data_IF_795562540411
#
_entry.id   IF_795562540411
#
_cell.length_a   1.000
_cell.length_b   1.000
_cell.length_c   1.000
_cell.angle_alpha   90.00
_cell.angle_beta   90.00
_cell.angle_gamma   90.00
#
_symmetry.space_group_name_H-M   'P 1'
#
loop_
_entity.id
_entity.type
_entity.pdbx_description
1 polymer ?
#
# COMPACT_ATOMS: atom_id res chain seq x y z
N UNK A 1 6.92 -14.24 -24.37
CA UNK A 1 6.53 -12.65 -25.32
C UNK A 1 5.94 -12.36 -23.36
N UNK A 2 4.79 -12.37 -22.67
CA UNK A 2 4.16 -11.95 -21.99
C UNK A 2 5.04 -11.22 -20.78
N UNK A 3 6.33 -12.18 -20.27
CA UNK A 3 7.06 -11.92 -19.24
C UNK A 3 8.11 -10.33 -19.42
N UNK A 4 8.29 -10.41 -21.10
CA UNK A 4 9.34 -9.69 -21.48
C UNK A 4 8.44 -8.19 -21.49
N UNK A 5 7.37 -8.31 -21.78
CA UNK A 5 6.67 -7.27 -22.27
C UNK A 5 6.43 -6.29 -20.61
N UNK A 6 5.79 -7.43 -19.88
CA UNK A 6 5.73 -7.09 -18.67
C UNK A 6 6.83 -6.84 -17.34
N UNK A 7 8.46 -7.01 -17.89
CA UNK A 7 9.41 -6.61 -17.27
C UNK A 7 9.78 -5.19 -18.04
N UNK A 8 9.75 -4.95 -19.56
CA UNK A 8 9.43 -3.34 -19.91
C UNK A 8 8.81 -2.49 -19.02
N UNK A 9 7.44 -2.76 -19.28
CA UNK A 9 6.77 -2.13 -18.12
C UNK A 9 6.99 -1.77 -16.98
N UNK A 10 7.31 -2.68 -16.12
CA UNK A 10 7.81 -2.61 -14.45
C UNK A 10 8.64 -1.55 -14.86
N UNK A 11 9.72 -1.52 -15.81
CA UNK A 11 10.79 -0.91 -16.09
C UNK A 11 10.99 0.33 -16.05
N UNK A 12 9.56 0.98 -17.06
CA UNK A 12 9.05 1.82 -17.42
C UNK A 12 8.34 2.90 -16.30
N UNK A 13 7.39 2.08 -15.32
CA UNK A 13 6.92 2.36 -14.56
C UNK A 13 8.07 3.17 -13.22
N UNK A 14 8.97 2.57 -13.16
CA UNK A 14 10.55 2.73 -12.30
C UNK A 14 11.14 4.13 -12.87
N UNK A 15 10.98 4.32 -14.27
CA UNK A 15 11.71 5.27 -14.84
C UNK A 15 10.37 6.37 -14.58
N UNK A 16 9.17 6.65 -14.84
CA UNK A 16 8.12 7.25 -14.73
C UNK A 16 8.09 7.95 -12.94
N UNK A 17 8.15 6.74 -12.24
CA UNK A 17 8.70 7.42 -10.57
C UNK A 17 10.19 8.02 -10.51
N UNK A 18 11.23 7.49 -11.20
CA UNK A 18 12.29 8.35 -10.80
C UNK A 18 11.96 9.85 -11.49
N UNK A 19 11.09 10.21 -12.32
CA UNK A 19 11.17 11.50 -13.44
C UNK A 19 10.10 12.07 -12.47
N UNK A 20 8.30 11.63 -12.26
CA UNK A 20 7.75 12.40 -11.72
C UNK A 20 7.63 12.42 -10.27
N UNK A 21 8.73 11.64 -9.54
CA UNK A 21 8.75 12.01 -7.82
C UNK A 21 10.20 13.06 -7.87
N UNK A 22 11.61 12.13 -8.35
CA UNK A 22 12.26 12.72 -7.49
C UNK A 22 12.98 13.96 -8.66
N UNK A 23 12.97 13.80 -9.82
CA UNK A 23 13.17 14.98 -10.86
C UNK A 23 11.96 16.04 -10.78
N UNK A 24 10.70 16.00 -10.46
CA UNK A 24 10.12 16.67 -10.47
C UNK A 24 10.41 17.65 -9.08
N UNK A 25 10.80 17.08 -8.13
CA UNK A 25 10.76 17.50 -6.30
C UNK A 25 11.58 18.27 -6.28
N UNK A 26 13.01 18.07 -7.55
CA UNK A 26 14.05 18.49 -7.00
C UNK A 26 13.89 20.38 -8.30
N UNK A 27 13.26 19.86 -10.03
CA UNK A 27 12.70 21.15 -10.33
C UNK A 27 12.09 22.03 -9.53
N UNK A 28 10.86 21.73 -8.93
CA UNK A 28 10.08 22.36 -8.51
C UNK A 28 10.43 23.22 -7.26
N UNK A 29 11.27 22.49 -6.57
CA UNK A 29 12.57 23.04 -5.16
C UNK A 29 12.02 22.40 -3.98
N UNK A 30 11.30 21.48 -4.17
CA UNK A 30 10.89 20.63 -3.04
C UNK A 30 11.66 20.40 -1.53
N UNK A 31 12.90 19.31 -2.26
CA UNK A 31 14.05 18.95 -2.24
C UNK A 31 15.27 20.36 -1.65
N UNK A 32 15.15 21.29 -2.32
CA UNK A 32 16.18 22.65 -1.98
C UNK A 32 15.32 23.30 -0.46
N UNK A 33 14.41 23.30 -0.27
CA UNK A 33 13.58 23.92 0.98
C UNK A 33 13.40 22.81 1.95
N UNK A 34 13.08 21.38 2.00
CA UNK A 34 13.52 20.41 3.07
C UNK A 34 14.81 20.29 2.84
N UNK A 35 16.22 20.60 2.53
CA UNK A 35 17.16 20.29 2.66
C UNK A 35 17.68 21.58 3.71
N UNK A 36 17.23 23.21 3.41
CA UNK A 36 17.23 24.62 3.99
C UNK A 36 16.62 24.17 5.56
N UNK A 37 15.45 23.52 5.82
CA UNK A 37 15.05 23.21 7.22
C UNK A 37 15.50 22.42 7.79
N UNK A 38 16.54 21.26 7.11
CA UNK A 38 17.28 20.95 7.89
C UNK A 38 19.08 21.16 7.97
N UNK A 39 19.39 22.14 7.53
CA UNK A 39 20.69 23.16 8.51
C UNK A 39 20.51 23.37 9.65
N UNK A 40 20.05 23.20 10.60
CA UNK A 40 20.13 23.01 11.89
C UNK A 40 20.66 21.66 12.94
N UNK A 41 20.70 22.03 14.08
CA UNK A 41 20.60 20.10 14.72
C UNK A 41 19.64 19.21 14.47
N UNK A 42 19.14 17.92 14.03
CA UNK A 42 18.63 17.10 13.97
C UNK A 42 17.83 17.12 15.28
N UNK A 43 16.41 16.87 15.33
CA UNK A 43 15.16 16.62 16.77
C UNK A 43 15.92 15.40 17.27
N UNK A 44 15.90 15.06 17.97
CA UNK A 44 16.70 13.89 19.04
C UNK A 44 15.56 13.19 19.54
N UNK A 45 15.55 12.00 18.20
CA UNK A 45 14.31 10.80 18.59
C UNK A 45 15.42 9.74 19.61
N UNK A 46 16.48 9.72 19.28
CA UNK A 46 17.10 8.68 19.65
C UNK A 46 18.36 8.98 20.18
N UNK A 47 19.74 7.42 20.36
CA UNK A 47 21.01 8.43 20.58
C UNK A 47 21.90 8.52 19.48
N UNK A 48 21.49 7.81 18.16
CA UNK A 48 21.83 7.60 16.99
C UNK A 48 21.76 9.13 16.15
N UNK A 49 22.61 10.20 15.84
CA UNK A 49 23.07 11.33 15.03
C UNK A 49 22.25 10.46 13.75
N UNK A 50 22.95 9.37 13.22
CA UNK A 50 22.72 9.54 11.90
C UNK A 50 20.91 9.18 11.64
N UNK A 51 20.46 8.07 12.56
CA UNK A 51 18.96 7.88 12.69
C UNK A 51 18.25 9.06 12.76
N UNK A 52 18.35 9.91 13.62
CA UNK A 52 17.60 11.57 14.08
C UNK A 52 17.78 12.20 12.72
N UNK A 53 18.51 12.31 12.27
CA UNK A 53 19.21 13.06 10.76
C UNK A 53 17.95 12.06 9.99
N UNK A 54 17.89 11.25 9.73
CA UNK A 54 16.83 10.50 8.61
C UNK A 54 15.54 10.34 9.30
N UNK A 55 15.72 10.57 10.48
CA UNK A 55 13.89 10.53 10.76
C UNK A 55 13.53 12.07 10.98
N UNK A 56 14.27 13.16 11.62
CA UNK A 56 14.25 14.56 11.28
C UNK A 56 13.55 15.07 10.05
N UNK A 57 14.55 14.36 8.66
CA UNK A 57 13.91 14.62 7.09
C UNK A 57 12.87 13.78 7.16
N UNK A 58 12.06 12.79 7.47
CA UNK A 58 10.96 11.95 6.75
C UNK A 58 9.96 12.78 8.12
N UNK A 59 10.02 13.41 8.89
CA UNK A 59 9.03 14.21 9.81
C UNK A 59 9.00 15.29 9.23
N UNK A 60 9.81 16.31 8.99
CA UNK A 60 9.95 17.43 8.11
C UNK A 60 8.77 17.27 6.86
N UNK A 61 9.34 15.77 6.06
CA UNK A 61 8.25 16.09 5.09
C UNK A 61 6.96 15.88 4.93
N UNK A 62 6.82 15.20 6.21
CA UNK A 62 5.19 14.63 6.75
C UNK A 62 4.65 15.47 7.04
N UNK A 63 5.39 16.42 8.18
CA UNK A 63 4.18 17.69 9.25
C UNK A 63 3.54 18.19 8.47
N UNK A 64 4.09 19.00 7.18
CA UNK A 64 3.16 19.84 6.48
C UNK A 64 1.72 18.90 6.02
N UNK A 65 1.34 17.77 5.87
CA UNK A 65 0.17 17.26 6.39
C UNK A 65 -0.85 17.69 7.14
N UNK A 66 0.01 17.22 8.12
CA UNK A 66 -0.76 17.19 9.72
C UNK A 66 -1.48 18.86 10.19
N UNK A 67 -1.05 20.17 9.62
CA UNK A 67 -0.97 21.32 9.26
C UNK A 67 -2.22 21.70 9.28
N UNK A 68 -2.67 21.15 8.12
CA UNK A 68 -4.29 21.41 7.67
C UNK A 68 -4.11 22.84 6.62
N UNK A 69 -3.10 23.60 6.33
CA UNK A 69 -3.35 24.68 5.65
C UNK A 69 -3.11 24.38 4.23
N UNK A 70 -3.00 23.15 3.37
CA UNK A 70 -3.32 22.77 2.32
C UNK A 70 -4.32 21.45 2.81
N UNK A 71 -6.06 21.86 2.08
CA UNK A 71 -6.90 21.02 2.78
C UNK A 71 -6.53 20.39 1.61
N UNK A 72 -6.37 20.16 0.52
CA UNK A 72 -6.49 19.51 -1.07
C UNK A 72 -4.97 18.11 -0.04
N UNK A 73 -3.86 18.63 0.50
CA UNK A 73 -2.73 17.78 0.61
C UNK A 73 -3.08 16.58 1.73
N UNK A 74 -4.18 17.53 2.89
CA UNK A 74 -4.30 16.57 3.97
C UNK A 74 -5.35 15.63 3.75
N UNK A 75 -6.45 15.98 2.73
CA UNK A 75 -7.69 15.07 1.99
C UNK A 75 -6.90 14.06 1.71
N UNK A 76 -5.90 14.64 0.59
CA UNK A 76 -5.22 13.44 -0.43
C UNK A 76 -4.73 12.32 0.75
N UNK A 77 -3.96 12.91 1.74
CA UNK A 77 -3.17 12.02 2.35
C UNK A 77 -4.26 10.79 3.46
N UNK A 78 -5.38 11.49 3.70
CA UNK A 78 -5.96 10.67 4.22
C UNK A 78 -6.71 9.73 3.38
N UNK A 79 -7.31 9.85 2.35
CA UNK A 79 -7.41 9.22 0.78
C UNK A 79 -5.90 8.32 0.79
N UNK A 80 -4.71 8.68 0.33
CA UNK A 80 -3.93 7.72 0.18
C UNK A 80 -3.38 6.59 1.21
N UNK A 81 -3.74 6.98 2.35
CA UNK A 81 -3.71 5.69 3.74
C UNK A 81 -4.37 4.98 3.58
N UNK A 82 -5.60 4.91 3.01
CA UNK A 82 -6.60 4.09 2.78
C UNK A 82 -6.07 2.99 1.98
N UNK A 83 -5.77 3.26 1.07
CA UNK A 83 -5.50 2.87 -0.38
C UNK A 83 -3.84 1.97 -0.43
N UNK A 84 -3.02 3.01 0.73
CA UNK A 84 -1.54 2.42 0.89
C UNK A 84 -2.07 0.88 1.35
N UNK A 85 -2.92 1.01 3.06
CA UNK A 85 -3.51 -0.08 3.69
C UNK A 85 -3.98 -1.53 2.57
N UNK A 86 -4.19 -1.04 1.61
CA UNK A 86 -4.47 -2.35 1.22
C UNK A 86 -3.74 -2.86 0.10
N UNK A 87 -2.60 -1.79 -0.62
CA UNK A 87 -1.65 -2.27 -0.63
C UNK A 87 -0.55 -2.82 -0.11
N UNK A 88 -0.70 -2.99 1.39
CA UNK A 88 0.38 -2.90 2.22
C UNK A 88 0.26 -4.53 2.52
N UNK A 89 -1.92 -4.60 2.77
CA UNK A 89 -1.97 -5.61 2.54
C UNK A 89 -1.95 -6.90 1.82
N UNK A 90 -2.14 -6.47 1.07
CA UNK A 90 -1.46 -6.86 -0.45
C UNK A 90 -0.39 -7.97 -0.43
N UNK A 91 0.85 -6.67 -0.33
CA UNK A 91 2.29 -7.21 -0.74
C UNK A 91 2.26 -8.61 0.57
N UNK A 92 1.73 -8.17 1.99
CA UNK A 92 1.81 -8.84 3.01
C UNK A 92 1.41 -10.81 2.52
N UNK A 93 0.04 -9.97 2.05
CA UNK A 93 -0.22 -11.77 1.78
C UNK A 93 0.01 -12.31 0.91
N UNK A 94 0.49 -11.88 -0.14
CA UNK A 94 1.44 -12.66 -1.24
C UNK A 94 2.42 -12.93 -0.75
N UNK A 95 3.35 -12.08 0.31
CA UNK A 95 4.54 -12.35 0.95
C UNK A 95 4.32 -13.85 1.65
N UNK A 96 3.26 -13.67 2.40
CA UNK A 96 2.75 -15.09 3.41
C UNK A 96 2.33 -16.53 2.38
N UNK A 97 2.16 -16.62 1.11
CA UNK A 97 1.93 -17.55 0.49
C UNK A 97 2.98 -18.59 0.25
N UNK A 98 2.21 -20.33 0.69
CA UNK A 98 2.99 -20.89 0.31
C UNK A 98 4.36 -20.82 -1.07
N UNK A 99 3.54 -20.60 -2.17
CA UNK A 99 4.68 -20.62 -2.95
C UNK A 99 5.47 -19.40 -3.15
N UNK A 100 5.42 -18.41 -2.32
CA UNK A 100 6.02 -17.69 -2.47
C UNK A 100 7.27 -17.46 -1.07
N UNK A 101 7.07 -18.64 -0.22
CA UNK A 101 7.60 -18.86 0.77
C UNK A 101 9.64 -18.87 0.50
N UNK A 102 10.31 -18.49 1.53
CA UNK A 102 11.92 -18.00 0.75
C UNK A 102 12.07 -17.62 -0.07
N UNK A 103 11.26 -16.87 -0.62
CA UNK A 103 11.60 -15.98 -2.40
C UNK A 103 11.79 -14.63 -1.51
N UNK A 104 12.84 -13.77 -2.30
CA UNK A 104 13.09 -11.95 -1.93
C UNK A 104 11.50 -11.47 -1.66
N UNK A 105 10.73 -11.84 -2.39
CA UNK A 105 9.66 -11.23 -2.11
C UNK A 105 8.26 -11.31 -1.22
N UNK A 106 8.90 -12.61 -0.35
CA UNK A 106 8.26 -13.27 0.42
C UNK A 106 8.71 -12.14 2.25
N UNK A 107 9.75 -11.38 1.96
CA UNK A 107 10.51 -10.84 3.15
C UNK A 107 9.92 -9.00 3.13
N UNK A 108 8.45 -9.23 3.40
CA UNK A 108 7.31 -7.58 3.05
C UNK A 108 7.51 -6.80 3.89
N UNK A 109 7.81 -7.14 5.32
CA UNK A 109 8.98 -5.57 5.87
C UNK A 109 9.76 -5.12 5.53
N UNK A 110 10.99 -5.95 4.94
CA UNK A 110 12.06 -4.95 4.00
C UNK A 110 11.69 -4.24 3.02
N UNK A 111 10.51 -4.61 2.10
CA UNK A 111 9.74 -3.95 1.28
C UNK A 111 9.37 -2.63 1.67
N UNK A 112 8.49 -2.81 2.82
CA UNK A 112 8.00 -2.10 4.09
C UNK A 112 8.98 -1.01 3.86
N UNK A 113 9.53 -1.25 4.39
CA UNK A 113 11.22 -0.22 4.90
C UNK A 113 11.61 0.35 3.56
N UNK A 114 11.45 0.12 2.76
CA UNK A 114 11.77 0.52 0.95
C UNK A 114 11.28 0.99 0.91
N UNK A 115 9.70 1.33 0.98
CA UNK A 115 8.67 2.12 0.76
C UNK A 115 9.13 3.86 0.95
N UNK A 116 9.02 3.66 2.96
CA UNK A 116 9.85 4.77 3.67
C UNK A 116 10.90 5.21 2.76
N UNK A 117 12.20 5.13 2.78
CA UNK A 117 13.03 5.27 2.11
C UNK A 117 13.31 5.66 1.14
N UNK A 118 12.45 5.17 -0.07
CA UNK A 118 12.63 5.12 -1.47
C UNK A 118 11.14 5.65 -2.12
N UNK A 119 10.37 5.92 -1.25
CA UNK A 119 8.71 5.58 -1.77
C UNK A 119 8.32 4.77 -2.75
N UNK A 120 6.91 4.34 -2.01
CA UNK A 120 6.17 3.23 -2.41
C UNK A 120 6.12 2.63 -4.33
N UNK A 121 5.84 4.52 -4.81
CA UNK A 121 5.59 4.28 -6.41
C UNK A 121 6.93 3.86 -7.27
N UNK A 122 8.15 4.07 -6.49
CA UNK A 122 9.45 3.30 -7.03
C UNK A 122 10.13 1.97 -6.47
N UNK A 123 9.46 1.39 -5.27
CA UNK A 123 9.61 0.35 -4.90
C UNK A 123 8.98 -0.82 -5.27
N UNK A 124 7.65 -0.13 -5.51
CA UNK A 124 6.50 -1.83 -6.62
C UNK A 124 6.93 -1.95 -7.46
N UNK A 125 7.48 -1.28 -8.29
CA UNK A 125 7.75 -1.48 -9.62
C UNK A 125 8.60 -2.58 -9.75
N UNK A 126 9.73 -2.67 -8.68
CA UNK A 126 10.93 -3.64 -8.60
C UNK A 126 10.64 -4.75 -7.80
N UNK A 127 9.74 -4.42 -6.87
CA UNK A 127 9.07 -5.57 -6.10
C UNK A 127 8.39 -6.71 -7.12
N UNK A 128 7.13 -6.26 -7.78
CA UNK A 128 6.67 -6.46 -8.71
C UNK A 128 7.43 -7.09 -10.12
N UNK A 129 8.88 -6.58 -10.49
CA UNK A 129 9.94 -7.02 -11.54
C UNK A 129 10.11 -8.31 -10.55
N UNK A 130 10.67 -8.45 -9.71
CA UNK A 130 11.28 -9.80 -9.42
C UNK A 130 10.22 -11.14 -8.78
N UNK A 131 8.63 -10.49 -8.52
CA UNK A 131 7.68 -11.28 -8.27
C UNK A 131 7.64 -11.72 -9.86
N UNK A 132 7.33 -11.24 -10.94
CA UNK A 132 7.77 -12.25 -12.25
C UNK A 132 8.40 -13.15 -12.37
N UNK A 133 9.85 -12.82 -11.90
CA UNK A 133 10.88 -13.72 -12.49
C UNK A 133 11.02 -14.57 -11.28
N UNK A 134 10.86 -14.35 -10.01
CA UNK A 134 10.77 -15.37 -9.00
C UNK A 134 9.91 -16.76 -7.85
N UNK A 135 8.34 -15.73 -8.13
CA UNK A 135 7.28 -16.25 -7.74
C UNK A 135 6.83 -17.32 -8.57
N UNK A 136 6.95 -18.57 -8.16
CA UNK A 136 6.11 -19.85 -9.21
C UNK A 136 4.64 -19.28 -9.37
N UNK A 137 4.47 -18.65 -8.56
CA UNK A 137 2.81 -18.95 -8.68
C UNK A 137 1.97 -18.31 -10.04
N UNK A 138 2.69 -17.33 -10.92
CA UNK A 138 2.13 -17.64 -12.23
C UNK A 138 2.13 -18.81 -12.79
N UNK A 139 3.49 -19.53 -13.13
CA UNK A 139 3.87 -20.20 -14.03
C UNK A 139 2.90 -21.67 -13.24
N UNK A 140 2.10 -21.82 -12.22
CA UNK A 140 1.69 -22.70 -11.49
C UNK A 140 0.45 -23.33 -12.40
N UNK A 141 0.04 -24.24 -13.37
CA UNK A 141 -1.03 -24.15 -13.45
C UNK A 141 -2.00 -25.39 -12.81
N UNK A 142 -2.88 -26.51 -13.03
CA UNK A 142 -3.98 -26.54 -12.52
C UNK A 142 -4.42 -26.22 -11.37
N UNK A 143 -5.67 -26.40 -11.27
CA UNK A 143 -6.48 -25.99 -9.98
C UNK A 143 -5.92 -26.35 -8.96
N UNK A 144 -5.66 -27.94 -8.04
CA UNK A 144 -5.49 -28.04 -6.74
C UNK A 144 -3.75 -27.77 -6.80
N UNK A 145 -2.74 -27.49 -7.45
CA UNK A 145 -1.55 -26.83 -7.57
C UNK A 145 -1.57 -25.10 -7.41
N UNK A 146 -2.44 -24.70 -8.05
CA UNK A 146 -2.81 -23.31 -8.02
C UNK A 146 -3.28 -22.83 -6.35
N UNK A 147 -4.13 -23.83 -6.43
CA UNK A 147 -4.83 -23.50 -4.62
C UNK A 147 -3.92 -23.73 -3.52
N UNK A 148 -2.79 -24.43 -3.80
CA UNK A 148 -2.06 -24.95 -3.07
C UNK A 148 -1.18 -23.93 -2.84
N UNK A 149 -0.51 -23.47 -3.94
CA UNK A 149 0.14 -22.27 -4.17
C UNK A 149 0.20 -21.35 -3.42
N UNK A 150 -0.97 -20.67 -3.90
CA UNK A 150 -1.39 -19.23 -2.91
C UNK A 150 -2.40 -19.74 -1.79
N UNK A 151 -1.93 -20.72 -0.89
CA UNK A 151 -2.35 -20.95 0.05
C UNK A 151 -1.66 -20.15 1.34
N UNK A 152 -2.07 -19.94 2.27
CA UNK A 152 -1.18 -19.19 3.30
C UNK A 152 -2.24 -20.16 4.51
N UNK A 153 -0.42 -20.02 5.47
CA UNK A 153 -0.85 -21.24 6.80
C UNK A 153 -2.01 -20.36 7.66
N UNK A 154 -2.53 -21.12 8.25
CA UNK A 154 -4.10 -20.22 8.85
C UNK A 154 -3.34 -19.42 10.30
N UNK A 155 -2.32 -19.74 10.88
CA UNK A 155 -1.80 -19.21 11.86
C UNK A 155 -1.20 -17.72 11.52
N UNK A 156 -0.49 -18.00 10.46
CA UNK A 156 -0.34 -16.44 10.03
C UNK A 156 -1.49 -15.88 9.22
N UNK A 157 -2.68 -16.50 9.10
CA UNK A 157 -3.73 -15.46 8.09
C UNK A 157 -4.35 -14.88 9.39
N UNK A 158 -4.71 -15.24 10.68
CA UNK A 158 -5.25 -14.72 11.93
C UNK A 158 -4.41 -14.15 12.32
N UNK A 159 -3.18 -13.68 12.21
CA UNK A 159 -2.13 -13.11 12.98
C UNK A 159 -2.22 -11.13 12.13
N UNK A 160 -2.32 -11.94 11.04
CA UNK A 160 -2.46 -10.39 9.96
C UNK A 160 -3.22 -9.07 10.51
N UNK A 161 -4.62 -9.58 11.09
CA UNK A 161 -5.14 -8.19 11.43
C UNK A 161 -5.06 -7.83 12.55
N UNK A 162 -4.30 -8.31 13.30
CA UNK A 162 -3.72 -7.70 14.69
C UNK A 162 -2.30 -7.19 14.26
N UNK A 163 -1.79 -7.58 13.56
CA UNK A 163 -0.26 -7.25 13.06
C UNK A 163 -0.80 -5.65 12.60
N UNK A 164 -1.92 -5.48 11.29
CA UNK A 164 -2.49 -4.56 10.80
C UNK A 164 -2.49 -3.45 11.59
N UNK A 165 -3.59 -3.80 12.78
CA UNK A 165 -4.14 -3.29 14.06
C UNK A 165 -2.89 -2.17 15.00
N UNK A 166 -2.05 -3.16 15.01
CA UNK A 166 -0.79 -2.79 16.20
C UNK A 166 0.17 -2.24 15.22
N UNK A 167 0.59 -2.43 14.53
CA UNK A 167 1.75 -2.15 13.41
C UNK A 167 1.41 -0.82 12.41
N UNK A 168 0.10 -0.96 11.60
CA UNK A 168 0.08 0.10 10.81
C UNK A 168 -1.02 1.09 11.15
N UNK A 169 -2.26 0.80 11.83
CA UNK A 169 -2.84 1.85 11.81
C UNK A 169 -3.17 2.18 13.27
N UNK A 170 -2.60 1.33 14.49
CA UNK A 170 -2.53 2.62 15.54
C UNK A 170 -1.34 3.72 15.21
N UNK A 171 -0.34 3.47 15.19
CA UNK A 171 0.78 4.44 14.84
C UNK A 171 -0.08 5.34 13.91
N UNK A 172 -0.08 5.60 12.81
CA UNK A 172 -1.21 6.05 11.83
C UNK A 172 -1.67 7.40 12.68
N UNK A 173 -2.89 6.35 13.62
CA UNK A 173 -3.91 7.01 14.63
C UNK A 173 -3.29 7.85 15.46
N UNK A 174 -1.98 7.79 15.74
CA UNK A 174 -0.98 8.52 16.94
C UNK A 174 -0.81 9.35 16.43
N UNK A 175 0.08 9.22 14.80
CA UNK A 175 0.83 10.51 14.29
C UNK A 175 -0.21 11.11 13.66
N UNK A 176 -1.31 11.29 13.77
CA UNK A 176 -2.55 12.26 13.29
C UNK A 176 -3.36 12.84 14.05
N UNK A 177 -2.91 12.18 15.61
CA UNK A 177 -3.65 13.16 16.88
C UNK A 177 -3.67 14.86 16.85
N UNK A 178 -4.47 15.69 17.03
CA UNK A 178 -4.58 17.03 16.89
C UNK A 178 -3.84 17.34 17.57
N UNK A 179 -2.58 18.42 17.10
CA UNK A 179 -1.58 19.18 17.71
C UNK A 179 -1.80 20.86 17.47
N UNK A 180 -1.72 21.88 18.58
CA UNK A 180 -1.39 21.05 20.05
C UNK A 180 -2.54 20.82 20.67
N UNK A 181 -3.79 20.75 20.40
CA UNK A 181 -4.73 20.59 20.97
C UNK A 181 -5.23 19.44 22.09
N UNK A 182 -4.73 18.24 21.49
CA UNK A 182 -4.71 16.88 22.27
C UNK A 182 -3.11 16.85 22.87
N UNK A 183 -2.31 16.72 22.11
CA UNK A 183 -0.78 16.57 22.12
C UNK A 183 0.13 17.50 22.04
N UNK A 184 1.34 17.30 22.71
CA UNK A 184 2.58 18.81 22.10
C UNK A 184 2.95 18.81 20.63
N UNK A 185 3.47 19.72 19.97
CA UNK A 185 4.44 19.43 18.80
C UNK A 185 5.53 18.40 18.73
N UNK A 186 5.69 18.36 19.63
CA UNK A 186 7.30 17.43 20.16
C UNK A 186 6.44 15.90 19.94
N UNK A 187 5.75 15.94 20.95
CA UNK A 187 4.52 14.24 21.20
C UNK A 187 4.10 13.75 19.37
N UNK A 188 3.95 15.09 18.75
CA UNK A 188 3.22 14.92 17.69
C UNK A 188 4.51 14.43 16.92
N UNK A 189 5.96 15.04 16.77
CA UNK A 189 7.04 14.77 15.98
C UNK A 189 7.63 13.45 16.25
N UNK A 190 7.53 12.41 17.06
CA UNK A 190 8.04 11.19 17.99
C UNK A 190 6.74 11.04 17.44
N UNK A 191 5.69 10.88 17.49
CA UNK A 191 4.83 9.54 16.94
C UNK A 191 4.68 9.68 14.92
N UNK A 192 5.33 10.59 14.65
CA UNK A 192 5.44 10.98 12.87
C UNK A 192 6.52 9.80 12.93
N UNK A 193 7.61 10.06 13.68
CA UNK A 193 9.08 9.81 13.44
C UNK A 193 8.63 7.80 13.94
N UNK A 194 7.73 7.27 14.87
CA UNK A 194 7.43 6.24 15.21
C UNK A 194 6.55 5.95 13.66
N UNK A 195 5.68 6.30 13.54
CA UNK A 195 5.04 6.22 12.03
C UNK A 195 5.95 5.60 11.15
N UNK A 196 7.01 6.09 11.15
CA UNK A 196 7.98 5.80 9.89
C UNK A 196 8.08 4.32 9.53
N UNK A 197 8.11 4.04 10.99
CA UNK A 197 8.85 2.64 10.98
C UNK A 197 7.19 1.43 10.96
N UNK A 198 6.39 1.82 10.52
CA UNK A 198 5.03 1.06 10.20
C UNK A 198 5.30 -0.26 9.61
N UNK A 199 5.55 -0.79 8.80
CA UNK A 199 6.49 -1.56 8.11
C UNK A 199 6.88 -2.88 8.99
N UNK A 200 7.81 -2.34 9.57
CA UNK A 200 8.61 -2.83 10.67
C UNK A 200 7.78 -3.05 11.84
N UNK A 201 7.07 -2.32 12.71
CA UNK A 201 6.17 -2.74 13.62
C UNK A 201 4.85 -3.83 12.94
N UNK A 202 4.37 -3.61 12.11
CA UNK A 202 3.56 -4.93 11.08
C UNK A 202 4.00 -5.97 11.62
N UNK A 203 5.49 -6.21 10.74
CA UNK A 203 5.96 -7.71 10.73
C UNK A 203 6.57 -8.15 12.23
N UNK A 204 7.19 -7.11 13.40
CA UNK A 204 7.51 -7.38 14.58
C UNK A 204 5.87 -8.09 15.09
N UNK A 205 4.79 -7.49 15.02
CA UNK A 205 2.96 -7.89 15.25
C UNK A 205 3.22 -8.94 14.52
N UNK A 206 2.96 -9.38 13.55
CA UNK A 206 3.14 -10.44 12.51
C UNK A 206 3.60 -11.29 13.18
N UNK A 207 4.69 -11.50 13.45
CA UNK A 207 5.50 -12.39 14.14
C UNK A 207 5.15 -12.97 15.51
N UNK A 208 5.13 -11.87 16.45
CA UNK A 208 4.83 -12.37 17.88
C UNK A 208 3.57 -12.72 18.25
N UNK A 209 2.80 -12.45 17.34
CA UNK A 209 0.85 -12.53 16.97
C UNK A 209 0.80 -14.05 16.59
N UNK A 210 1.69 -14.02 15.36
CA UNK A 210 1.91 -16.22 14.93
C UNK A 210 2.24 -17.09 16.16
N UNK A 211 3.57 -16.73 16.79
CA UNK A 211 4.22 -17.31 18.19
C UNK A 211 2.74 -17.65 19.07
N UNK A 212 2.46 -16.37 19.34
CA UNK A 212 1.10 -16.69 20.58
C UNK A 212 0.11 -17.45 20.09
N UNK A 213 -0.39 -17.46 18.63
CA UNK A 213 -1.78 -18.11 18.20
C UNK A 213 -1.31 -19.62 18.27
N UNK A 214 -0.15 -19.94 17.87
CA UNK A 214 0.17 -21.38 17.56
C UNK A 214 0.83 -21.70 18.95
N UNK A 215 1.10 -21.06 20.08
CA UNK A 215 1.69 -21.70 21.66
C UNK A 215 -0.13 -21.78 22.39
N UNK A 216 -1.08 -20.72 21.64
CA UNK A 216 -1.99 -21.27 22.70
C UNK A 216 -2.76 -22.53 22.49
N UNK A 217 -2.62 -22.72 21.07
CA UNK A 217 -3.26 -23.83 20.55
C UNK A 217 -4.83 -23.51 19.94
N UNK A 218 -4.88 -21.60 19.82
CA UNK A 218 -6.28 -21.39 19.67
C UNK A 218 -7.01 -22.05 18.17
N UNK A 219 -5.93 -22.54 17.36
CA UNK A 219 -6.52 -23.41 16.50
C UNK A 219 -6.91 -24.90 16.96
N UNK A 220 -7.90 -25.56 16.45
CA UNK A 220 -7.70 -26.80 16.77
C UNK A 220 -7.08 -27.47 15.96
N UNK A 221 -6.59 -28.68 16.50
CA UNK A 221 -5.74 -29.71 15.83
C UNK A 221 -6.36 -30.35 15.07
N UNK A 222 -6.19 -29.73 13.67
CA UNK A 222 -7.46 -29.95 12.89
C UNK A 222 -6.40 -30.79 11.70
N UNK A 223 -7.26 -32.06 11.08
CA UNK A 223 -7.05 -32.64 10.14
C UNK A 223 -6.97 -31.39 8.76
N UNK A 224 -5.86 -31.04 8.10
CA UNK A 224 -5.43 -30.41 6.67
C UNK A 224 -6.73 -29.40 6.68
N UNK A 225 -6.34 -27.89 6.44
CA UNK A 225 -7.21 -27.18 6.57
C UNK A 225 -8.26 -27.53 5.06
N UNK A 226 -9.58 -27.04 5.40
CA UNK A 226 -10.29 -27.19 4.07
C UNK A 226 -10.38 -26.18 3.54
N UNK A 227 -10.58 -26.66 2.06
CA UNK A 227 -11.01 -25.04 0.99
C UNK A 227 -11.88 -24.16 1.76
N UNK A 228 -12.60 -24.15 2.31
CA UNK A 228 -13.65 -23.30 3.47
C UNK A 228 -12.88 -22.50 4.21
N UNK A 229 -12.33 -23.09 5.08
CA UNK A 229 -11.34 -22.45 6.20
C UNK A 229 -10.68 -21.52 5.53
N UNK A 230 -9.52 -21.87 4.79
CA UNK A 230 -8.19 -20.95 3.75
C UNK A 230 -9.53 -19.68 3.09
N UNK A 231 -10.45 -19.95 2.86
CA UNK A 231 -11.56 -18.86 2.12
C UNK A 231 -11.79 -18.12 2.92
N UNK A 232 -12.65 -18.50 4.23
CA UNK A 232 -12.94 -18.03 5.43
C UNK A 232 -11.99 -16.67 5.73
N UNK A 233 -10.30 -17.49 6.17
CA UNK A 233 -9.43 -16.49 6.61
C UNK A 233 -9.12 -15.32 5.62
N UNK A 234 -9.04 -15.62 4.25
CA UNK A 234 -8.75 -14.69 3.67
C UNK A 234 -9.77 -13.80 3.33
N UNK A 235 -11.07 -14.06 3.75
CA UNK A 235 -12.25 -13.21 3.62
C UNK A 235 -12.16 -12.56 4.60
N UNK A 236 -12.01 -12.70 6.01
CA UNK A 236 -11.79 -11.62 7.16
C UNK A 236 -11.00 -10.67 6.78
N UNK A 237 -9.71 -10.93 6.13
CA UNK A 237 -8.29 -9.80 6.03
C UNK A 237 -9.14 -9.08 5.05
N UNK A 238 -9.73 -9.65 3.96
CA UNK A 238 -10.05 -8.88 2.47
C UNK A 238 -11.24 -7.49 3.07
N UNK A 239 -11.89 -8.36 4.01
CA UNK A 239 -13.37 -7.36 4.31
C UNK A 239 -13.12 -6.41 5.14
N UNK A 240 -12.18 -6.91 6.53
CA UNK A 240 -11.56 -5.92 7.25
C UNK A 240 -10.73 -4.46 6.37
N UNK A 241 -9.77 -5.34 5.45
CA UNK A 241 -9.41 -4.43 4.64
C UNK A 241 -10.10 -2.66 3.95
N UNK A 242 -10.84 -3.87 3.22
CA UNK A 242 -11.72 -3.24 1.89
C UNK A 242 -12.96 -2.22 2.79
N UNK A 243 -13.39 -2.75 4.13
CA UNK A 243 -14.47 -1.76 4.63
C UNK A 243 -13.79 -0.53 5.57
N UNK A 244 -12.38 -0.53 5.49
CA UNK A 244 -11.42 0.71 5.99
C UNK A 244 -11.19 1.59 5.00
N UNK A 245 -10.55 0.84 3.58
CA UNK A 245 -10.48 1.75 2.10
C UNK A 245 -12.01 2.23 2.11
N UNK A 246 -13.02 1.59 1.93
CA UNK A 246 -14.22 2.37 1.60
C UNK A 246 -14.75 3.75 2.31
N UNK A 247 -13.97 2.93 3.83
CA UNK A 247 -15.03 4.02 5.07
C UNK A 247 -13.61 5.31 4.70
N UNK A 248 -12.46 5.36 4.75
CA UNK A 248 -11.72 6.55 4.12
C UNK A 248 -12.29 6.97 2.83
N UNK A 249 -12.52 6.37 1.70
CA UNK A 249 -12.64 6.84 0.44
C UNK A 249 -14.11 7.68 0.54
N UNK A 250 -15.14 7.14 1.13
CA UNK A 250 -16.10 8.18 1.08
C UNK A 250 -16.21 9.22 1.89
N UNK A 251 -15.37 8.87 3.08
CA UNK A 251 -15.29 9.77 4.13
C UNK A 251 -14.60 11.39 3.72
N UNK A 252 -13.62 10.83 2.51
CA UNK A 252 -13.12 11.95 1.85
C UNK A 252 -14.22 12.37 1.24
N UNK A 253 -14.47 12.09 0.01
CA UNK A 253 -14.96 12.06 -1.22
C UNK A 253 -16.31 13.12 -0.08
N UNK A 254 -17.03 12.36 0.90
CA UNK A 254 -18.07 13.17 1.31
C UNK A 254 -17.97 14.28 1.74
N UNK A 255 -16.72 14.42 2.40
CA UNK A 255 -16.25 15.89 3.30
C UNK A 255 -16.40 17.10 2.35
N UNK A 256 -15.45 16.74 0.89
CA UNK A 256 -15.34 17.82 0.01
C UNK A 256 -16.80 17.89 -0.61
N UNK A 257 -17.30 16.88 -0.91
CA UNK A 257 -19.18 17.43 -1.25
C UNK A 257 -19.46 18.29 -0.45
N UNK A 258 -19.62 17.84 1.06
CA UNK A 258 -20.21 18.51 1.89
C UNK A 258 -19.45 19.94 1.98
N UNK A 259 -18.41 19.99 2.06
CA UNK A 259 -17.62 21.40 1.88
C UNK A 259 -17.95 22.36 1.02
N UNK A 260 -17.39 21.74 -0.29
CA UNK A 260 -17.71 22.41 -1.29
C UNK A 260 -19.18 23.44 -1.26
N UNK A 261 -20.40 23.03 -0.61
CA UNK A 261 -21.71 23.63 -0.61
C UNK A 261 -21.31 24.95 -0.28
N UNK A 262 -20.38 25.11 0.93
CA UNK A 262 -19.89 26.68 1.51
C UNK A 262 -18.62 27.19 0.96
N UNK A 263 -18.30 26.48 0.56
CA UNK A 263 -17.18 27.53 -0.09
C UNK A 263 -16.74 27.78 -1.96
N UNK A 264 -16.45 28.60 -2.68
CA UNK A 264 -16.43 29.09 -3.67
C UNK A 264 -16.04 27.93 -4.38
N UNK A 265 -15.39 26.90 -4.71
CA UNK A 265 -14.99 26.11 -5.38
C UNK A 265 -15.55 24.67 -5.80
N UNK A 266 -15.99 24.72 -6.88
CA UNK A 266 -17.34 23.40 -6.73
C UNK A 266 -16.06 22.03 -6.89
N UNK A 267 -16.86 20.93 -5.90
CA UNK A 267 -16.69 20.05 -5.72
C UNK A 267 -15.40 19.19 -6.46
N UNK A 268 -15.83 19.05 -7.73
CA UNK A 268 -15.32 18.42 -8.94
C UNK A 268 -13.86 19.14 -9.36
N UNK A 269 -13.96 20.37 -8.84
CA UNK A 269 -12.49 21.02 -9.04
C UNK A 269 -11.93 20.71 -8.03
N UNK A 270 -12.11 20.67 -6.61
CA UNK A 270 -11.41 20.60 -5.72
C UNK A 270 -11.09 18.94 -5.56
N UNK A 271 -11.42 18.03 -6.03
CA UNK A 271 -11.54 16.51 -6.25
C UNK A 271 -10.53 16.31 -7.47
N UNK A 272 -10.47 17.13 -8.26
CA UNK A 272 -9.36 17.42 -9.68
C UNK A 272 -8.03 17.61 -8.96
N UNK A 273 -8.21 18.95 -8.21
CA UNK A 273 -6.84 19.43 -7.23
C UNK A 273 -6.09 18.58 -6.49
N UNK A 274 -7.10 17.92 -5.97
CA UNK A 274 -6.76 16.39 -4.60
C UNK A 274 -5.85 15.46 -5.28
N UNK A 275 -6.67 14.58 -6.71
CA UNK A 275 -6.26 13.32 -7.24
C UNK A 275 -5.35 13.43 -8.18
N UNK A 276 -5.04 14.99 -8.99
CA UNK A 276 -4.78 14.82 -10.45
C UNK A 276 -3.22 15.40 -10.10
N UNK A 277 -2.41 14.75 -10.27
CA UNK A 277 -0.70 15.65 -10.44
C UNK A 277 -0.47 16.27 -11.32
N UNK A 278 0.45 16.94 -11.11
CA UNK A 278 0.93 18.70 -12.28
C UNK A 278 1.66 17.12 -13.09
N UNK A 279 1.95 18.14 -13.70
CA UNK A 279 2.78 17.37 -15.25
C UNK A 279 4.00 16.82 -14.87
N UNK A 280 4.53 15.95 -14.75
CA UNK A 280 6.07 14.98 -14.43
C UNK A 280 6.89 15.92 -15.30
N UNK A 281 6.90 16.74 -16.14
CA UNK A 281 8.04 17.19 -17.04
C UNK A 281 7.54 18.93 -16.43
N UNK A 282 7.14 19.47 -15.31
CA UNK A 282 6.73 20.82 -14.89
C UNK A 282 8.22 21.19 -14.36
N UNK A 283 8.51 21.95 -15.09
CA UNK A 283 9.32 23.33 -14.37
C UNK A 283 9.14 24.70 -13.70
N UNK A 284 7.67 24.48 -13.34
CA UNK A 284 7.20 25.54 -12.43
C UNK A 284 7.51 25.45 -11.08
N UNK A 285 8.16 26.29 -10.45
CA UNK A 285 8.58 26.33 -8.67
C UNK A 285 6.83 26.26 -8.52
N UNK A 286 7.24 25.09 -6.98
CA UNK A 286 6.17 24.76 -6.34
C UNK A 286 5.34 26.19 -5.67
N UNK A 287 3.98 26.21 -5.46
CA UNK A 287 3.63 27.25 -4.65
C UNK A 287 3.77 27.68 -3.09
N UNK A 288 3.90 26.51 -2.83
CA UNK A 288 4.25 26.40 -1.06
C UNK A 288 4.74 24.73 -0.90
N UNK A 289 5.34 24.17 0.20
CA UNK A 289 5.93 22.87 0.44
C UNK A 289 4.99 22.59 0.63
N UNK A 290 3.39 22.36 1.07
CA UNK A 290 1.98 22.03 0.61
C UNK A 290 2.42 21.21 -0.32
N UNK A 291 2.27 21.89 -1.59
CA UNK A 291 1.59 21.81 -2.80
C UNK A 291 2.96 21.29 -3.58
N UNK A 292 4.22 21.20 -3.83
CA UNK A 292 5.25 19.98 -4.04
C UNK A 292 4.93 19.06 -3.01
N UNK A 293 4.83 18.86 -1.51
CA UNK A 293 4.71 17.47 -1.22
C UNK A 293 2.95 17.04 -1.95
N UNK A 294 2.12 17.32 -2.26
CA UNK A 294 1.01 17.10 -2.33
C UNK A 294 1.49 16.48 -3.80
N UNK A 295 2.29 17.06 -4.79
CA UNK A 295 2.72 16.62 -6.29
C UNK A 295 3.40 15.52 -6.00
N UNK A 296 4.24 15.57 -5.44
CA UNK A 296 5.24 14.02 -5.19
C UNK A 296 4.76 13.15 -4.63
N UNK A 297 3.54 13.45 -3.47
CA UNK A 297 2.36 12.09 -3.22
C UNK A 297 1.42 11.69 -3.99
N UNK A 298 1.13 12.44 -5.11
CA UNK A 298 0.28 12.11 -6.14
C UNK A 298 0.69 11.55 -6.92
N UNK A 299 2.07 12.02 -7.32
CA UNK A 299 2.58 11.00 -8.42
C UNK A 299 3.36 9.33 -7.63
N UNK A 300 3.62 9.35 -6.71
CA UNK A 300 3.58 7.97 -5.60
C UNK A 300 2.74 7.09 -5.23
N UNK A 301 1.46 7.61 -5.54
CA UNK A 301 0.66 6.57 -5.25
C UNK A 301 0.37 6.32 -7.25
N UNK A 302 -0.05 7.66 -8.33
CA UNK A 302 0.05 6.78 -9.13
C UNK A 302 0.97 5.93 -9.65
N UNK A 303 2.39 6.31 -9.66
CA UNK A 303 3.11 4.98 -9.91
C UNK A 303 2.84 3.43 -9.20
N UNK A 304 2.55 3.54 -7.85
CA UNK A 304 2.01 2.73 -7.20
C UNK A 304 1.07 1.84 -7.42
N UNK A 305 0.06 1.94 -7.87
CA UNK A 305 -1.01 2.11 -8.55
C UNK A 305 -1.27 1.37 -10.33
N UNK A 306 -0.05 2.24 -10.93
CA UNK A 306 0.45 1.66 -11.89
C UNK A 306 0.77 -0.11 -12.07
N UNK A 307 2.10 -0.12 -11.38
CA UNK A 307 2.70 -1.20 -10.84
C UNK A 307 1.64 -2.49 -10.63
N UNK A 308 0.76 -2.15 -9.66
CA UNK A 308 0.23 -2.97 -9.20
C UNK A 308 -0.99 -3.83 -9.66
N UNK A 309 -1.90 -2.83 -10.57
CA UNK A 309 -2.50 -3.04 -11.97
C UNK A 309 -1.75 -3.96 -12.38
N UNK A 310 -0.61 -3.57 -13.44
CA UNK A 310 0.23 -4.29 -13.96
C UNK A 310 0.36 -5.74 -13.79
N UNK A 311 0.88 -5.83 -12.11
CA UNK A 311 0.83 -7.18 -12.05
C UNK A 311 -0.36 -8.02 -12.12
N UNK A 312 -1.49 -7.53 -11.84
CA UNK A 312 -2.44 -8.03 -11.21
C UNK A 312 -3.30 -8.49 -13.25
N UNK A 313 -2.92 -7.59 -13.87
CA UNK A 313 -3.06 -7.73 -15.72
C UNK A 313 -1.85 -8.57 -16.56
N UNK A 314 -1.05 -8.93 -15.78
CA UNK A 314 0.45 -10.21 -15.60
C UNK A 314 -0.17 -11.55 -15.09
N UNK A 315 -0.76 -11.39 -13.93
CA UNK A 315 -1.43 -13.12 -13.05
C UNK A 315 -2.82 -12.97 -14.57
N UNK A 316 -3.63 -12.25 -14.54
CA UNK A 316 -4.68 -12.58 -15.40
C UNK A 316 -4.21 -13.33 -16.75
N UNK A 317 -2.90 -12.77 -17.82
CA UNK A 317 -2.56 -12.99 -18.59
C UNK A 317 -2.04 -14.06 -18.48
N UNK A 318 -1.33 -14.56 -17.77
CA UNK A 318 -0.99 -16.14 -17.59
C UNK A 318 -1.53 -16.80 -17.42
N UNK A 319 -2.72 -16.51 -17.16
CA UNK A 319 -4.11 -18.02 -16.83
C UNK A 319 -5.24 -17.72 -18.17
N UNK A 320 -5.40 -16.40 -18.27
CA UNK A 320 -7.09 -16.40 -19.63
C UNK A 320 -6.07 -15.70 -20.68
N UNK A 321 -5.09 -15.65 -21.18
CA UNK A 321 -4.17 -14.54 -22.20
C UNK A 321 -4.42 -12.98 -22.13
N UNK A 322 -4.86 -12.91 -23.55
CA UNK A 322 -4.86 -11.50 -23.37
C UNK A 322 -6.58 -10.80 -23.00
N UNK A 323 -7.04 -11.82 -23.45
CA UNK A 323 -8.43 -11.65 -23.02
C UNK A 323 -8.45 -11.49 -21.37
N UNK A 324 -7.96 -12.15 -20.77
CA UNK A 324 -7.65 -12.13 -19.09
C UNK A 324 -7.29 -10.76 -18.45
N UNK A 325 -6.17 -10.72 -19.14
CA UNK A 325 -5.29 -9.19 -18.81
C UNK A 325 -6.62 -8.28 -19.22
N UNK A 326 -7.25 -7.80 -20.31
CA UNK A 326 -8.43 -6.78 -20.53
C UNK A 326 -9.47 -7.04 -19.43
N UNK A 327 -9.89 -7.75 -19.34
CA UNK A 327 -10.89 -8.50 -18.61
C UNK A 327 -10.28 -7.92 -16.89
N UNK A 328 -9.21 -8.00 -16.49
CA UNK A 328 -8.67 -7.89 -15.71
C UNK A 328 -8.62 -6.06 -15.20
N UNK A 329 -8.43 -5.45 -15.81
CA UNK A 329 -8.13 -3.96 -16.15
C UNK A 329 -9.76 -3.31 -16.05
N UNK A 330 -10.23 -4.14 -16.54
CA UNK A 330 -12.12 -3.17 -16.85
C UNK A 330 -12.02 -3.49 -15.25
N UNK A 331 -11.86 -4.86 -14.44
CA UNK A 331 -12.31 -4.96 -13.27
C UNK A 331 -11.73 -3.80 -12.21
N UNK A 332 -10.25 -3.52 -12.83
CA UNK A 332 -9.67 -2.86 -11.56
C UNK A 332 -10.53 -1.07 -11.95
N UNK A 333 -10.55 -0.81 -13.31
CA UNK A 333 -11.42 0.16 -13.86
C UNK A 333 -12.63 0.27 -12.71
N UNK A 334 -13.60 -0.42 -12.55
CA UNK A 334 -14.90 -0.34 -11.97
C UNK A 334 -14.66 -0.59 -10.55
N UNK A 335 -14.11 -1.30 -10.07
CA UNK A 335 -13.57 -1.15 -8.48
C UNK A 335 -12.54 -0.27 -8.11
N UNK A 336 -11.75 0.90 -8.84
CA UNK A 336 -11.38 1.87 -8.38
C UNK A 336 -12.72 3.00 -8.03
N UNK A 337 -13.60 3.23 -9.50
CA UNK A 337 -14.62 4.08 -9.28
C UNK A 337 -15.07 3.65 -7.89
N UNK A 338 -15.29 2.80 -7.19
CA UNK A 338 -15.75 2.06 -6.02
C UNK A 338 -15.16 2.12 -4.30
N UNK A 339 -13.65 1.73 -4.53
CA UNK A 339 -13.14 1.49 -3.84
C UNK A 339 -11.82 2.39 -3.61
N UNK A 340 -11.53 3.33 -4.40
CA UNK A 340 -10.01 3.92 -4.75
C UNK A 340 -9.63 2.39 -5.69
N UNK A 341 -7.88 3.12 -6.12
CA UNK A 341 -7.23 2.08 -6.71
C UNK A 341 -6.32 1.10 -6.18
N UNK A 342 -6.05 1.23 -4.74
CA UNK A 342 -5.52 -0.04 -3.71
C UNK A 342 -6.85 -0.47 -3.61
N UNK A 343 -7.64 -0.36 -3.15
CA UNK A 343 -8.98 -0.95 -2.51
C UNK A 343 -8.97 -2.18 -3.86
N UNK A 344 -9.35 -1.30 -5.12
CA UNK A 344 -9.44 -2.33 -6.78
C UNK A 344 -8.94 -3.37 -6.75
N UNK A 345 -7.91 -3.56 -6.50
CA UNK A 345 -6.33 -4.44 -6.43
C UNK A 345 -6.98 -5.46 -5.80
N UNK A 346 -6.63 -5.60 -4.50
CA UNK A 346 -7.69 -5.97 -3.16
C UNK A 346 -8.80 -6.88 -3.45
N UNK A 347 -9.79 -5.88 -4.12
CA UNK A 347 -10.95 -6.68 -4.30
C UNK A 347 -10.61 -7.72 -5.65
N UNK A 348 -9.92 -7.03 -6.97
CA UNK A 348 -9.39 -8.21 -7.85
C UNK A 348 -9.21 -9.62 -7.26
N UNK A 349 -7.95 -9.79 -6.48
CA UNK A 349 -6.87 -10.53 -6.23
C UNK A 349 -7.97 -11.64 -4.78
N UNK A 350 -9.27 -11.05 -4.24
CA UNK A 350 -9.89 -11.41 -3.53
C UNK A 350 -10.88 -12.31 -4.11
N UNK A 351 -11.34 -11.90 -5.39
CA UNK A 351 -12.02 -12.79 -6.24
C UNK A 351 -11.25 -13.91 -6.93
N UNK A 352 -10.31 -13.48 -7.75
CA UNK A 352 -9.15 -14.97 -7.95
C UNK A 352 -8.80 -15.65 -6.90
N UNK A 353 -9.02 -15.51 -5.51
CA UNK A 353 -8.46 -15.87 -4.65
C UNK A 353 -9.66 -17.13 -4.20
N UNK A 354 -11.14 -16.35 -4.10
CA UNK A 354 -12.27 -17.35 -3.56
C UNK A 354 -12.32 -18.49 -4.99
N UNK A 355 -12.34 -17.85 -6.06
CA UNK A 355 -12.73 -19.01 -7.31
C UNK A 355 -11.67 -20.19 -7.21
N UNK A 356 -10.38 -19.62 -7.02
CA UNK A 356 -8.92 -20.66 -7.17
C UNK A 356 -9.32 -21.26 -6.27
N UNK A 357 -9.58 -21.13 -4.89
CA UNK A 357 -9.89 -21.96 -3.73
C UNK A 357 -10.72 -23.08 -3.93
N UNK A 358 -11.99 -22.81 -4.09
CA UNK A 358 -13.07 -23.28 -4.90
C UNK A 358 -12.72 -24.51 -6.07
N UNK A 359 -12.19 -24.54 -6.97
CA UNK A 359 -12.16 -25.25 -7.79
C UNK A 359 -11.31 -26.16 -7.24
N UNK A 360 -9.78 -25.55 -6.50
CA UNK A 360 -9.03 -26.79 -6.29
C UNK A 360 -9.87 -27.65 -5.06
N UNK A 361 -11.15 -27.49 -4.33
CA UNK A 361 -11.81 -28.26 -3.70
C UNK A 361 -12.59 -29.19 -4.24
N UNK A 362 -13.02 -29.01 -5.45
CA UNK A 362 -14.06 -29.46 -5.51
C UNK A 362 -13.46 -30.89 -6.38
N UNK A 363 -12.38 -31.01 -6.92
CA UNK A 363 -12.37 -32.29 -7.58
C UNK A 363 -12.24 -33.18 -6.27
N UNK A 364 -12.33 -33.58 -5.47
CA UNK A 364 -12.09 -34.38 -4.12
C UNK A 364 -12.55 -34.95 -3.83
N UNK A 365 -14.32 -35.27 -4.59
CA UNK A 365 -15.76 -35.60 -3.93
C UNK A 365 -15.94 -36.82 -4.99
N UNK A 366 -15.41 -37.06 -6.01
CA UNK A 366 -15.65 -37.94 -7.13
C UNK A 366 -14.68 -39.04 -7.04
N UNK A 367 -13.62 -39.38 -6.10
CA UNK A 367 -12.95 -40.32 -5.96
C UNK A 367 -13.55 -41.27 -5.13
#
# INVERSE_FOLDING_TARGET
MSRAVFTAVFVSIFYLAKVAINDLAVADGLFGTLQEQLRGEPIQFTSLKFLDGLLTMLVRFFQPILTGKDPALSLFCIFMAGQLLAVHVLVQVEGLRAGNRGKLISFTTYWGVGWQLCTVGATLPIYFLLYIHTSPIPDTFGADAFASAISIDPVQARAVLGSLALGAILPTLLAALPSPNLITPHTQEVFLAIWQAFPLWSGIAQFILSQVIGVLGVLPKAKRPTAQSKINDLRRIYTFTLAIVALVSYGVVGYVFWTSKWASQPAIEALKDMLIPPSPFSKARMASVERGTLAFLQWDMCCASLATWSWIMYMAYQRKGVGGAVMGFVKLVMWSAVVGPGGATLAVVWGRDVESLKDGGGKRKTG
#
